data_IF_428126434486
#
_entry.id   IF_428126434486
#
_cell.length_a   1.000
_cell.length_b   1.000
_cell.length_c   1.000
_cell.angle_alpha   90.00
_cell.angle_beta   90.00
_cell.angle_gamma   90.00
#
_symmetry.space_group_name_H-M   'P 1'
#
loop_
_entity.id
_entity.type
_entity.pdbx_description
1 polymer ?
#
# COMPACT_ATOMS: atom_id res chain seq x y z
N UNK A 1 -0.89 -6.74 22.83
CA UNK A 1 -1.42 -7.12 21.60
C UNK A 1 0.03 -7.41 20.70
N UNK A 2 -0.33 -8.48 20.25
CA UNK A 2 1.16 -8.91 18.66
C UNK A 2 0.98 -8.05 17.33
N UNK A 3 1.45 -7.51 17.22
CA UNK A 3 1.88 -6.67 15.68
C UNK A 3 1.81 -7.94 14.64
N UNK A 4 1.36 -7.80 13.48
CA UNK A 4 1.86 -8.59 12.42
C UNK A 4 1.97 -7.50 11.15
N UNK A 5 2.61 -8.07 10.32
CA UNK A 5 2.76 -7.38 8.97
C UNK A 5 1.38 -7.89 7.91
N UNK A 6 1.01 -6.41 7.21
CA UNK A 6 0.04 -6.08 6.06
C UNK A 6 0.51 -6.18 5.09
N UNK A 7 0.19 -5.75 4.29
CA UNK A 7 0.06 -5.20 3.23
C UNK A 7 -1.56 -4.75 2.42
N UNK A 8 -1.26 -3.53 2.31
CA UNK A 8 -2.51 -2.33 1.69
C UNK A 8 -3.02 -2.76 0.36
N UNK A 9 -4.05 -2.97 0.56
CA UNK A 9 -4.81 -3.28 -1.06
C UNK A 9 -4.87 -2.55 -2.04
N UNK A 10 -5.13 -1.20 -1.20
CA UNK A 10 -4.76 0.08 -2.38
C UNK A 10 -4.73 0.87 -1.52
N UNK A 11 -3.82 2.24 -2.20
CA UNK A 11 -3.51 3.49 -2.08
C UNK A 11 -4.71 3.88 -0.52
N UNK A 12 -4.62 4.40 0.51
CA UNK A 12 -5.43 5.40 1.22
C UNK A 12 -4.78 5.77 2.67
N UNK A 13 -6.11 5.62 3.68
CA UNK A 13 -5.50 5.73 5.14
C UNK A 13 -5.72 4.63 5.47
N UNK A 14 -5.00 3.87 6.12
CA UNK A 14 -4.47 3.09 6.92
C UNK A 14 -4.38 3.01 8.62
N UNK A 15 -5.09 2.96 9.67
CA UNK A 15 -4.70 3.17 11.24
C UNK A 15 -3.94 4.37 11.11
N UNK A 16 -5.04 5.56 10.47
CA UNK A 16 -4.39 6.85 10.53
C UNK A 16 -3.07 7.23 10.25
N UNK A 17 -2.65 6.39 9.29
CA UNK A 17 -1.06 6.93 8.43
C UNK A 17 -1.59 6.74 6.40
N UNK A 18 -1.30 7.59 6.16
CA UNK A 18 -0.87 7.72 4.64
C UNK A 18 -0.27 6.03 3.82
N UNK A 19 -0.54 5.34 3.15
CA UNK A 19 -0.51 4.44 2.73
C UNK A 19 -0.17 4.09 0.86
N UNK A 20 0.90 3.42 0.43
CA UNK A 20 0.61 3.62 -1.12
C UNK A 20 -0.27 1.90 -1.11
N UNK A 21 -0.92 1.43 -2.42
CA UNK A 21 -1.58 -0.13 -2.96
C UNK A 21 0.16 -0.74 -2.87
N UNK A 22 -0.20 -2.09 -2.25
CA UNK A 22 0.74 -3.28 -2.23
C UNK A 22 1.89 -3.06 -1.24
N UNK A 23 2.00 -1.36 0.06
CA UNK A 23 2.87 -1.20 1.06
C UNK A 23 2.94 -1.80 2.42
N UNK A 24 3.91 -2.62 2.68
CA UNK A 24 3.74 -3.26 3.89
C UNK A 24 3.27 -2.24 5.22
N UNK A 25 2.66 -2.33 6.03
CA UNK A 25 2.77 -2.01 7.45
C UNK A 25 2.65 -3.09 8.75
N UNK A 26 2.99 -2.72 9.70
CA UNK A 26 2.48 -3.48 11.01
C UNK A 26 1.24 -3.21 11.47
N UNK A 27 0.57 -3.70 11.70
CA UNK A 27 -0.65 -3.84 12.41
C UNK A 27 -1.36 -4.72 13.31
N UNK A 28 -2.30 -4.78 14.69
CA UNK A 28 -2.77 -5.75 15.16
C UNK A 28 -3.69 -6.13 14.12
N UNK A 29 -4.62 -7.49 14.63
CA UNK A 29 -5.02 -8.45 14.46
C UNK A 29 -6.87 -7.19 14.03
N UNK A 30 -7.24 -6.75 15.08
CA UNK A 30 -8.18 -5.98 15.46
C UNK A 30 -8.32 -4.45 14.46
N UNK A 31 -7.07 -4.16 14.08
CA UNK A 31 -7.26 -3.11 13.22
C UNK A 31 -7.23 -3.64 12.17
N UNK A 32 -6.29 -4.46 11.53
CA UNK A 32 -6.32 -4.72 10.16
C UNK A 32 -7.97 -5.81 9.83
N UNK A 33 -8.96 -6.57 10.59
CA UNK A 33 -10.02 -6.60 10.35
C UNK A 33 -11.32 -5.81 9.88
N UNK A 34 -10.47 -4.15 9.76
CA UNK A 34 -11.52 -3.08 9.57
C UNK A 34 -10.80 -2.28 8.55
N UNK A 35 -9.29 -2.80 8.11
CA UNK A 35 -8.74 -1.58 7.02
C UNK A 35 -8.48 -2.74 6.19
N UNK A 36 -8.32 -2.21 4.58
CA UNK A 36 -8.36 -2.53 3.04
C UNK A 36 -6.85 -3.15 3.33
N UNK A 37 -6.38 -4.73 3.80
CA UNK A 37 -5.14 -4.85 3.98
C UNK A 37 -5.05 -6.66 4.06
N UNK A 38 -4.13 -7.14 3.88
CA UNK A 38 -3.88 -8.48 3.80
C UNK A 38 -2.39 -9.15 4.08
N UNK A 39 -2.48 -10.26 5.15
CA UNK A 39 -1.70 -10.73 6.04
C UNK A 39 -0.94 -10.94 4.49
N UNK A 40 0.84 -10.53 5.39
CA UNK A 40 1.77 -10.88 4.40
C UNK A 40 2.50 -11.97 5.20
N UNK A 41 1.61 -13.09 4.62
CA UNK A 41 2.82 -14.42 4.52
C UNK A 41 3.75 -14.33 3.71
N UNK A 42 4.82 -14.24 4.51
CA UNK A 42 6.22 -14.34 4.13
C UNK A 42 6.73 -15.17 2.55
N UNK A 43 5.38 -15.20 1.82
CA UNK A 43 5.82 -16.13 0.38
C UNK A 43 6.18 -14.72 -1.07
N UNK A 44 7.64 -14.80 -1.04
CA UNK A 44 8.64 -14.12 -1.70
C UNK A 44 7.32 -13.85 -3.06
N UNK A 45 7.02 -12.63 -3.22
CA UNK A 45 6.50 -11.66 -3.93
C UNK A 45 7.42 -10.38 -3.91
N UNK A 46 8.30 -10.57 -4.26
CA UNK A 46 9.02 -8.79 -5.28
C UNK A 46 8.00 -7.97 -5.03
N UNK A 47 8.40 -7.05 -4.52
CA UNK A 47 7.88 -5.20 -4.56
C UNK A 47 7.72 -4.96 -5.98
N UNK A 48 6.20 -4.81 -6.24
CA UNK A 48 6.39 -4.31 -8.46
C UNK A 48 6.63 -2.06 -7.86
N UNK A 49 7.70 -2.07 -7.77
CA UNK A 49 7.91 -0.53 -7.59
C UNK A 49 7.37 0.34 -8.87
N UNK A 50 5.74 0.44 -8.85
CA UNK A 50 5.65 1.39 -9.84
C UNK A 50 4.23 2.46 -8.86
N UNK A 51 5.13 3.67 -8.78
CA UNK A 51 4.46 5.27 -8.85
C UNK A 51 5.83 5.99 -9.04
N UNK A 52 5.91 6.39 -10.13
CA UNK A 52 6.32 7.50 -10.57
C UNK A 52 4.95 7.98 -11.31
N UNK A 53 4.27 8.81 -11.28
CA UNK A 53 3.26 9.29 -12.24
C UNK A 53 3.77 10.44 -12.44
N UNK A 54 3.98 10.48 -13.33
CA UNK A 54 3.84 11.46 -15.16
C UNK A 54 3.29 12.15 -15.10
N UNK A 55 3.45 13.51 -14.67
CA UNK A 55 2.50 14.87 -15.43
C UNK A 55 3.66 15.26 -16.45
N UNK A 56 3.38 15.69 -17.51
CA UNK A 56 2.28 16.34 -18.44
C UNK A 56 2.64 15.81 -19.72
N UNK A 57 1.80 15.72 -20.84
CA UNK A 57 1.49 16.20 -22.13
C UNK A 57 1.89 17.79 -22.56
N UNK A 58 2.90 18.25 -22.66
CA UNK A 58 2.62 19.51 -23.33
C UNK A 58 2.70 19.47 -24.68
N UNK A 59 1.44 19.78 -25.89
CA UNK A 59 0.86 20.04 -26.40
C UNK A 59 1.58 21.08 -27.22
N UNK A 60 2.32 20.34 -28.33
CA UNK A 60 2.76 20.97 -29.62
C UNK A 60 1.90 21.07 -30.48
N UNK A 61 1.81 22.72 -30.91
CA UNK A 61 2.11 23.13 -32.28
C UNK A 61 2.95 24.06 -32.73
N UNK A 62 3.80 24.44 -33.27
CA UNK A 62 4.38 25.45 -33.92
C UNK A 62 5.38 25.25 -35.31
#
# INVERSE_FOLDING_TARGET
MSMKTYRAKAAGWIAGRRVAAGEEIRLTASQAKYEPVEPVVAETTKPSRKAKAAPAPEPDPA
#
